data_IF_552603895949
#
_entry.id   IF_552603895949
#
_cell.length_a   1.000
_cell.length_b   1.000
_cell.length_c   1.000
_cell.angle_alpha   90.00
_cell.angle_beta   90.00
_cell.angle_gamma   90.00
#
_symmetry.space_group_name_H-M   'P 1'
#
loop_
_entity.id
_entity.type
_entity.pdbx_description
1 polymer ?
#
# COMPACT_ATOMS: atom_id res chain seq x y z
N UNK A 1 -9.50 -17.21 -0.05
CA UNK A 1 -10.13 -16.85 -1.67
C UNK A 1 -10.25 -17.71 -2.38
N UNK A 2 -9.30 -18.49 -2.84
CA UNK A 2 -9.19 -19.59 -4.02
C UNK A 2 -10.02 -20.88 -3.34
N UNK A 3 -9.95 -21.04 -2.32
CA UNK A 3 -10.95 -22.60 -1.67
C UNK A 3 -12.06 -22.24 -1.76
N UNK A 4 -13.08 -20.81 -1.69
CA UNK A 4 -14.04 -21.16 -1.61
C UNK A 4 -14.49 -20.12 -2.56
N UNK A 5 -13.79 -20.08 -3.86
CA UNK A 5 -14.22 -18.85 -5.15
C UNK A 5 -15.96 -19.03 -5.42
N UNK A 6 -16.63 -20.15 -5.33
CA UNK A 6 -17.65 -20.40 -5.95
C UNK A 6 -18.22 -19.94 -5.12
N UNK A 7 -18.55 -18.97 -3.56
CA UNK A 7 -18.80 -18.40 -2.72
C UNK A 7 -18.77 -17.24 -2.17
N UNK A 8 -17.33 -16.67 -2.22
CA UNK A 8 -16.74 -15.75 -1.48
C UNK A 8 -16.37 -15.01 -3.50
N UNK A 9 -16.92 -14.18 -3.57
CA UNK A 9 -15.97 -13.09 -4.96
C UNK A 9 -16.17 -11.64 -4.66
N UNK A 10 -15.93 -11.18 -3.55
CA UNK A 10 -15.25 -10.02 -2.89
C UNK A 10 -14.44 -10.11 -1.70
N UNK A 11 -13.39 -9.63 -1.67
CA UNK A 11 -12.86 -9.67 -0.26
C UNK A 11 -11.84 -8.15 0.07
N UNK A 12 -12.51 -7.92 1.36
CA UNK A 12 -11.73 -6.33 1.46
C UNK A 12 -11.18 -7.28 3.07
N UNK A 13 -9.82 -6.92 3.03
CA UNK A 13 -8.39 -7.13 3.85
C UNK A 13 -8.54 -5.66 4.41
N UNK A 14 -8.75 -5.86 5.76
CA UNK A 14 -8.31 -4.13 6.62
C UNK A 14 -7.55 -4.83 7.68
N UNK A 15 -6.67 -3.96 7.38
CA UNK A 15 -5.06 -3.77 8.59
C UNK A 15 -5.39 -2.51 9.20
N UNK A 16 -5.50 -2.76 10.58
CA UNK A 16 -5.60 -1.99 11.67
C UNK A 16 -4.10 -2.09 12.43
N UNK A 17 -3.38 -2.69 12.62
CA UNK A 17 -1.99 -2.74 12.91
C UNK A 17 -1.50 -1.47 12.87
N UNK A 18 -0.66 -0.73 13.89
CA UNK A 18 0.18 0.48 13.87
C UNK A 18 1.03 0.30 12.79
N UNK A 19 1.26 -0.40 12.23
CA UNK A 19 2.61 -0.80 11.33
C UNK A 19 1.76 -1.09 10.12
N UNK A 20 2.52 -0.42 9.07
CA UNK A 20 2.01 -0.52 7.49
C UNK A 20 2.44 -1.82 7.14
N UNK A 21 1.07 -2.26 6.86
CA UNK A 21 1.20 -4.11 5.95
C UNK A 21 1.48 -4.02 4.49
N UNK A 22 2.79 -3.50 4.18
CA UNK A 22 3.40 -3.35 3.22
C UNK A 22 3.77 -4.34 2.31
N UNK A 23 3.86 -5.75 3.09
CA UNK A 23 3.68 -7.01 2.29
C UNK A 23 2.41 -7.58 1.59
N UNK A 24 1.39 -7.19 2.36
CA UNK A 24 -0.11 -7.63 2.07
C UNK A 24 -0.08 -6.83 1.11
N UNK A 25 -0.20 -5.21 0.82
CA UNK A 25 -0.24 -4.33 0.12
C UNK A 25 0.16 -4.28 -1.32
N UNK A 26 1.45 -5.05 -1.32
CA UNK A 26 2.22 -5.57 -2.69
C UNK A 26 1.88 -6.04 -3.45
N UNK A 27 1.10 -7.50 -2.64
CA UNK A 27 0.74 -8.74 -2.80
C UNK A 27 -0.63 -8.27 -3.76
N UNK A 28 -1.31 -7.40 -3.01
CA UNK A 28 -2.68 -6.72 -3.81
C UNK A 28 -2.44 -5.49 -4.65
N UNK A 29 -1.34 -4.75 -5.46
CA UNK A 29 -0.50 -4.11 -6.05
C UNK A 29 -0.16 -4.98 -7.63
N UNK A 30 -0.10 -6.10 -7.20
CA UNK A 30 0.19 -7.09 -8.08
C UNK A 30 -0.83 -7.06 -8.69
N UNK A 31 -2.62 -7.25 -8.16
CA UNK A 31 -3.58 -7.75 -9.38
C UNK A 31 -3.63 -6.66 -10.42
N UNK A 32 -3.18 -5.66 -10.43
CA UNK A 32 -3.06 -5.15 -11.63
C UNK A 32 -1.62 -4.99 -12.24
N UNK A 33 -1.80 -5.15 -13.56
CA UNK A 33 -0.37 -4.88 -13.63
C UNK A 33 0.31 -3.11 -14.19
N UNK A 34 1.93 -3.67 -13.54
CA UNK A 34 2.37 -2.21 -13.25
C UNK A 34 3.89 -2.41 -13.76
N UNK A 35 4.20 -1.68 -14.05
CA UNK A 35 5.93 -2.20 -14.26
C UNK A 35 6.32 -1.39 -13.11
N UNK A 36 7.71 -2.33 -12.86
CA UNK A 36 8.28 -1.52 -11.69
C UNK A 36 10.14 -1.45 -12.25
N UNK A 37 10.45 -0.33 -11.36
CA UNK A 37 11.73 0.21 -11.89
C UNK A 37 12.79 0.08 -10.92
N UNK A 38 13.93 -0.27 -11.07
CA UNK A 38 14.82 -0.62 -9.91
C UNK A 38 16.42 -0.31 -10.60
N UNK A 39 16.91 0.35 -10.04
CA UNK A 39 18.74 1.15 -10.31
C UNK A 39 19.31 0.15 -9.54
N UNK A 40 20.31 -0.42 -9.91
CA UNK A 40 21.73 -1.32 -9.10
C UNK A 40 22.75 -0.68 -9.65
N UNK A 41 23.91 -0.23 -8.69
CA UNK A 41 25.05 0.01 -9.33
C UNK A 41 25.98 -1.13 -8.91
N UNK A 42 26.49 -1.57 -9.83
CA UNK A 42 27.37 -2.35 -10.11
C UNK A 42 28.89 -1.68 -10.35
N UNK A 43 30.20 -2.31 -10.25
CA UNK A 43 31.75 -2.52 -10.45
C UNK A 43 31.29 -1.60 -12.19
N UNK A 44 30.93 -2.49 -12.99
CA UNK A 44 30.80 -2.22 -14.13
C UNK A 44 29.91 -0.85 -14.60
N UNK A 45 29.28 -0.34 -13.47
CA UNK A 45 28.01 0.36 -13.90
C UNK A 45 27.08 0.65 -13.70
N UNK A 46 26.14 1.32 -14.18
CA UNK A 46 24.19 1.82 -13.29
C UNK A 46 23.55 0.69 -14.35
N UNK A 47 23.33 -0.31 -13.68
CA UNK A 47 21.86 -0.99 -14.37
C UNK A 47 20.42 -0.58 -13.96
N UNK A 48 19.90 -0.67 -15.04
CA UNK A 48 18.62 -0.35 -15.11
C UNK A 48 17.78 -1.16 -15.20
N UNK A 49 16.46 -1.77 -14.66
CA UNK A 49 15.89 -3.05 -14.64
C UNK A 49 14.58 -2.43 -14.61
N UNK A 50 13.56 -2.71 -15.34
CA UNK A 50 12.02 -2.48 -15.77
C UNK A 50 11.51 -3.82 -15.89
N UNK A 51 10.38 -4.30 -14.96
CA UNK A 51 9.76 -5.10 -14.81
C UNK A 51 8.54 -5.68 -15.05
N UNK A 52 7.40 -6.09 -16.04
CA UNK A 52 6.16 -6.03 -15.49
C UNK A 52 5.96 -7.07 -14.28
N UNK A 53 5.17 -6.56 -13.69
CA UNK A 53 4.54 -7.32 -12.51
C UNK A 53 2.80 -7.62 -12.29
N UNK A 54 2.38 -8.81 -12.60
CA UNK A 54 1.04 -8.92 -12.89
C UNK A 54 1.00 -10.29 -12.29
N UNK A 55 0.06 -10.08 -10.90
CA UNK A 55 -0.30 -11.66 -10.34
C UNK A 55 -1.48 -11.96 -10.11
N UNK A 56 -2.61 -12.28 -10.77
CA UNK A 56 -4.07 -12.10 -10.47
C UNK A 56 -4.08 -13.35 -9.58
N UNK A 57 -5.06 -13.72 -8.59
CA UNK A 57 -5.34 -14.59 -7.93
C UNK A 57 -6.46 -15.67 -8.61
N UNK A 58 -7.19 -15.31 -9.15
CA UNK A 58 -8.04 -15.29 -10.29
C UNK A 58 -8.24 -15.55 -11.57
N UNK A 59 -8.57 -13.93 -11.87
CA UNK A 59 -8.58 -13.94 -13.10
C UNK A 59 -8.66 -12.08 -12.84
N UNK A 60 -8.65 -11.46 -14.19
CA UNK A 60 -8.48 -10.17 -14.67
C UNK A 60 -9.52 -9.29 -13.44
N UNK A 61 -10.44 -9.60 -13.11
CA UNK A 61 -11.93 -9.36 -12.26
C UNK A 61 -11.35 -9.10 -10.56
N UNK A 62 -10.46 -9.67 -10.50
CA UNK A 62 -9.85 -9.58 -8.94
C UNK A 62 -9.14 -8.19 -8.33
N UNK A 63 -8.91 -7.01 -9.36
CA UNK A 63 -8.65 -5.93 -9.26
C UNK A 63 -9.63 -5.22 -8.63
N UNK A 64 -10.90 -5.53 -9.40
CA UNK A 64 -12.14 -5.23 -8.70
C UNK A 64 -12.68 -5.63 -7.44
N UNK A 65 -12.34 -7.23 -7.15
CA UNK A 65 -12.76 -7.86 -6.13
C UNK A 65 -12.37 -8.29 -5.25
N UNK A 66 -11.20 -7.56 -4.65
CA UNK A 66 -9.95 -7.35 -3.63
C UNK A 66 -10.22 -6.06 -3.25
N UNK A 67 -10.14 -5.57 -1.89
CA UNK A 67 -9.63 -4.15 -1.53
C UNK A 67 -8.46 -4.42 -0.32
N UNK A 68 -7.83 -3.76 -0.14
CA UNK A 68 -6.50 -3.90 1.05
C UNK A 68 -6.84 -2.44 1.67
N UNK A 69 -6.93 -2.57 2.56
CA UNK A 69 -6.69 -1.09 3.27
C UNK A 69 -6.09 -1.24 4.58
N UNK A 70 -5.64 -0.23 4.87
CA UNK A 70 -3.69 -0.25 5.98
C UNK A 70 -4.47 1.21 6.47
N UNK A 71 -4.61 0.82 7.94
CA UNK A 71 -4.44 2.30 8.81
C UNK A 71 -3.61 2.21 9.81
N UNK A 72 -2.62 3.18 9.50
CA UNK A 72 -0.90 2.55 10.81
C UNK A 72 -0.51 4.20 11.01
N UNK A 73 0.17 4.04 11.62
CA UNK A 73 1.30 5.43 12.39
C UNK A 73 1.90 5.86 11.23
N UNK A 74 2.33 6.80 11.55
CA UNK A 74 3.27 7.87 10.09
C UNK A 74 3.49 9.36 10.84
N UNK A 75 4.95 9.17 10.62
CA UNK A 75 5.51 10.10 11.17
C UNK A 75 7.13 10.28 11.37
N UNK A 76 7.57 11.61 10.63
CA UNK A 76 9.10 11.92 10.91
C UNK A 76 9.63 12.29 12.24
N UNK A 77 10.57 11.72 13.11
CA UNK A 77 10.77 11.79 14.29
C UNK A 77 11.77 13.16 14.80
N UNK A 78 12.16 13.73 13.20
CA UNK A 78 12.42 15.02 12.99
C UNK A 78 12.00 16.01 12.16
N UNK A 79 11.95 17.34 11.65
CA UNK A 79 11.69 17.92 11.07
C UNK A 79 11.87 18.29 9.71
N UNK A 80 13.28 17.60 9.47
CA UNK A 80 13.99 17.81 8.90
C UNK A 80 14.80 16.10 7.71
N UNK A 81 13.70 15.51 7.97
CA UNK A 81 14.04 14.20 7.56
C UNK A 81 12.37 13.31 6.96
N UNK A 82 12.27 13.48 5.51
CA UNK A 82 11.37 12.78 4.79
C UNK A 82 10.84 11.45 4.85
N UNK A 83 11.84 11.13 6.17
CA UNK A 83 11.76 9.51 6.22
C UNK A 83 10.71 9.09 7.12
N UNK A 84 9.63 8.03 7.04
CA UNK A 84 8.89 7.49 8.08
C UNK A 84 9.69 6.96 9.03
N UNK A 85 9.15 7.22 10.64
CA UNK A 85 10.00 6.75 11.83
C UNK A 85 9.20 5.57 12.35
N UNK A 86 8.50 5.38 11.88
CA UNK A 86 7.36 3.69 11.96
C UNK A 86 8.03 2.52 10.66
N UNK A 87 8.53 1.62 11.23
CA UNK A 87 8.57 0.61 10.63
C UNK A 87 7.49 0.19 9.95
N UNK A 88 7.41 -0.39 9.04
CA UNK A 88 8.79 -0.17 8.40
C UNK A 88 9.10 0.76 7.18
N UNK A 89 9.08 2.22 7.56
CA UNK A 89 9.36 2.94 6.77
C UNK A 89 8.67 3.30 5.20
N UNK A 90 7.56 2.54 5.33
CA UNK A 90 6.53 2.98 4.31
C UNK A 90 5.18 3.18 4.19
N UNK A 91 4.06 3.39 3.30
CA UNK A 91 2.83 3.72 4.03
C UNK A 91 2.54 5.21 3.58
N UNK A 92 3.24 5.80 3.13
CA UNK A 92 2.61 7.52 2.61
C UNK A 92 1.29 7.11 2.25
N UNK A 93 0.37 7.99 2.89
CA UNK A 93 -1.58 7.78 1.97
C UNK A 93 -1.48 7.33 0.87
N UNK A 94 -1.87 6.75 -0.05
CA UNK A 94 -2.05 6.50 -1.40
C UNK A 94 -3.23 5.94 -1.44
N UNK A 95 -4.04 6.13 -2.92
CA UNK A 95 -5.34 5.07 -3.00
C UNK A 95 -5.03 5.02 -4.69
N UNK A 96 -5.73 3.46 -5.05
CA UNK A 96 -5.64 2.66 -6.24
C UNK A 96 -7.14 2.24 -6.36
N UNK A 97 -7.50 1.65 -7.03
CA UNK A 97 -8.26 0.50 -7.54
C UNK A 97 -8.78 -0.10 -6.22
N UNK A 98 -7.30 -1.30 -5.81
CA UNK A 98 -7.68 -1.95 -5.22
C UNK A 98 -7.00 -2.14 -3.77
N UNK A 99 -5.84 -0.49 -3.65
CA UNK A 99 -5.44 -0.32 -2.34
C UNK A 99 -5.59 1.07 -2.02
N UNK A 100 -5.94 1.28 -0.29
CA UNK A 100 -5.88 2.25 0.13
C UNK A 100 -5.49 2.24 1.31
N UNK A 101 -4.77 2.98 1.49
CA UNK A 101 -3.73 3.36 2.68
C UNK A 101 -3.90 4.84 3.16
N UNK A 102 -4.31 4.66 4.48
CA UNK A 102 -4.21 5.84 5.24
C UNK A 102 -3.06 6.19 6.77
N UNK A 103 -2.44 7.05 6.20
CA UNK A 103 -1.55 7.08 7.31
C UNK A 103 -2.39 8.09 7.96
N UNK A 104 -1.48 7.72 9.58
CA UNK A 104 -2.03 8.92 10.91
C UNK A 104 -0.80 9.19 11.16
N UNK A 105 -0.89 10.78 11.25
CA UNK A 105 0.51 11.42 11.56
C UNK A 105 0.43 11.66 13.18
N UNK A 106 1.57 10.41 13.23
CA UNK A 106 2.15 10.19 14.82
C UNK A 106 3.19 11.03 15.38
N UNK A 107 3.62 12.61 14.63
CA UNK A 107 4.57 13.16 15.22
C UNK A 107 4.12 14.39 16.09
N UNK A 108 2.55 14.71 16.34
CA UNK A 108 2.39 15.24 17.30
C UNK A 108 1.30 14.56 18.23
N UNK A 109 1.86 13.87 19.12
CA UNK A 109 1.04 13.46 20.19
C UNK A 109 0.55 14.41 21.05
N UNK A 110 0.08 15.31 21.21
CA UNK A 110 -0.29 15.77 21.56
C UNK A 110 -1.65 16.89 21.39
N UNK A 111 -2.42 16.97 19.94
CA UNK A 111 -3.05 17.65 19.26
C UNK A 111 -3.64 17.22 18.03
N UNK A 112 -4.88 16.43 17.78
CA UNK A 112 -6.29 16.54 17.25
C UNK A 112 -6.23 15.35 16.07
N UNK A 113 -6.54 14.46 15.78
CA UNK A 113 -7.16 13.35 15.12
C UNK A 113 -7.23 14.62 13.51
N UNK A 114 -6.43 14.50 12.93
CA UNK A 114 -7.05 15.46 11.26
C UNK A 114 -8.25 14.62 10.70
N UNK A 115 -9.02 15.01 10.62
CA UNK A 115 -10.21 14.23 10.13
C UNK A 115 -9.35 14.63 8.35
N UNK A 116 -9.12 13.08 8.29
CA UNK A 116 -9.43 12.63 6.86
C UNK A 116 -10.57 13.39 5.72
N UNK A 117 -10.85 13.72 5.11
CA UNK A 117 -12.18 14.12 4.68
C UNK A 117 -12.52 12.93 3.21
N UNK A 118 -13.01 12.05 3.45
CA UNK A 118 -13.40 11.28 2.98
C UNK A 118 -14.29 12.01 1.53
N UNK A 119 -13.82 12.81 0.43
CA UNK A 119 -14.88 13.26 -0.59
C UNK A 119 -14.87 12.34 -1.20
N UNK A 120 -16.51 11.55 -0.89
CA UNK A 120 -17.49 11.05 -1.57
C UNK A 120 -17.98 11.98 -2.82
N UNK A 121 -17.61 12.13 -3.92
CA UNK A 121 -18.45 12.41 -5.27
C UNK A 121 -19.13 10.98 -5.79
N UNK A 122 -20.32 11.83 -5.45
CA UNK A 122 -21.37 10.58 -5.99
C UNK A 122 -21.38 11.29 -7.79
#
# INVERSE_FOLDING_TARGET
MAVHRDVVRRVAIVDIDVHHGNGTEDIVRNLLPRKISSVSRTPAGVLHVTQDVYAPWRDEADASNVQFISIHGWGARDDTEHHATFYPGTGAADENTCVQVISVDMSNSHNELHKTKFARET
#
